data_IF_353288673436
#
_entry.id   IF_353288673436
#
_cell.length_a   1.000
_cell.length_b   1.000
_cell.length_c   1.000
_cell.angle_alpha   90.00
_cell.angle_beta   90.00
_cell.angle_gamma   90.00
#
_symmetry.space_group_name_H-M   'P 1'
#
loop_
_entity.id
_entity.type
_entity.pdbx_description
1 polymer ?
#
# COMPACT_ATOMS: atom_id res chain seq x y z
N UNK A 1 14.50 -20.77 15.89
CA UNK A 1 14.06 -20.47 14.90
C UNK A 1 14.50 -19.63 13.90
N UNK A 2 15.43 -19.97 12.52
CA UNK A 2 16.03 -18.92 12.08
C UNK A 2 14.93 -17.97 11.16
N UNK A 3 14.14 -16.98 11.27
CA UNK A 3 13.80 -15.89 10.95
C UNK A 3 14.04 -15.29 9.48
N UNK A 4 13.59 -15.79 8.50
CA UNK A 4 13.89 -15.21 7.02
C UNK A 4 13.90 -13.69 6.66
N UNK A 5 14.95 -13.01 7.74
CA UNK A 5 14.77 -11.49 8.10
C UNK A 5 15.17 -10.84 6.43
N UNK A 6 14.40 -9.93 6.07
CA UNK A 6 14.46 -9.02 4.60
C UNK A 6 14.70 -8.15 5.28
N UNK A 7 16.13 -7.60 4.70
CA UNK A 7 16.49 -6.47 4.75
C UNK A 7 16.14 -4.97 4.97
N UNK A 8 15.91 -4.31 6.79
CA UNK A 8 15.14 -3.44 6.67
C UNK A 8 15.33 -2.44 5.72
N UNK A 9 16.66 -1.98 5.24
CA UNK A 9 17.10 -1.12 4.23
C UNK A 9 16.04 -1.75 2.88
N UNK A 10 15.86 -2.55 2.64
CA UNK A 10 14.76 -3.17 1.36
C UNK A 10 13.59 -2.85 1.28
N UNK A 11 12.63 -2.65 2.80
CA UNK A 11 11.69 -2.73 2.98
C UNK A 11 11.42 -0.95 2.91
N UNK A 12 12.37 -0.20 2.97
CA UNK A 12 12.26 1.07 2.44
C UNK A 12 12.14 1.29 1.03
N UNK A 13 13.40 0.84 0.08
CA UNK A 13 13.37 0.69 -1.08
C UNK A 13 12.00 0.20 -1.57
N UNK A 14 11.54 -1.11 -1.05
CA UNK A 14 10.19 -1.11 -1.72
C UNK A 14 9.18 -0.23 -1.67
N UNK A 15 9.09 0.46 -0.42
CA UNK A 15 8.04 1.65 -0.03
C UNK A 15 8.10 2.82 -1.08
N UNK A 16 9.79 2.89 -0.98
CA UNK A 16 10.55 4.48 -2.04
C UNK A 16 9.47 4.00 -3.19
N UNK A 17 9.37 2.72 -4.10
CA UNK A 17 8.86 2.69 -5.36
C UNK A 17 7.61 2.45 -4.90
N UNK A 18 6.81 1.73 -4.18
CA UNK A 18 5.63 1.25 -3.86
C UNK A 18 5.07 2.98 -3.69
N UNK A 19 5.28 4.04 -3.24
CA UNK A 19 4.22 5.15 -3.45
C UNK A 19 4.91 5.96 -3.91
N UNK A 20 5.90 6.10 -4.95
CA UNK A 20 6.14 6.87 -6.28
C UNK A 20 7.41 8.17 -5.59
N UNK A 21 8.01 7.62 -4.45
CA UNK A 21 9.23 8.21 -4.07
C UNK A 21 10.43 8.14 -4.04
N UNK A 22 10.87 8.53 -5.71
CA UNK A 22 11.80 8.23 -6.65
C UNK A 22 13.06 9.35 -6.70
N UNK A 23 12.80 10.47 -5.62
CA UNK A 23 13.69 11.43 -5.81
C UNK A 23 15.43 10.96 -5.45
N UNK A 24 16.11 10.57 -5.97
CA UNK A 24 16.70 10.33 -6.38
C UNK A 24 17.67 8.69 -5.31
N UNK A 25 17.25 7.22 -5.51
CA UNK A 25 17.62 6.72 -4.74
C UNK A 25 19.24 6.57 -4.47
N UNK A 26 19.84 7.19 -4.90
CA UNK A 26 21.37 8.03 -4.70
C UNK A 26 21.36 9.39 -3.48
N UNK A 27 20.01 9.55 -2.72
CA UNK A 27 20.31 10.27 -1.43
C UNK A 27 19.79 10.02 -0.27
N UNK A 28 19.21 8.53 -0.77
CA UNK A 28 18.87 7.56 0.44
C UNK A 28 20.48 7.18 0.99
N UNK A 29 19.90 7.55 2.72
CA UNK A 29 21.14 7.39 3.28
C UNK A 29 21.50 5.70 2.68
N UNK A 30 22.49 5.08 2.51
CA UNK A 30 23.06 3.69 2.65
C UNK A 30 22.51 3.21 3.55
N UNK A 31 22.07 2.42 3.51
CA UNK A 31 21.11 1.52 4.93
C UNK A 31 22.32 1.94 6.22
N UNK A 32 22.90 2.80 7.01
CA UNK A 32 23.91 3.60 7.72
C UNK A 32 23.14 3.62 9.17
N UNK A 33 21.97 3.94 9.36
CA UNK A 33 21.17 3.46 10.30
C UNK A 33 20.48 1.96 9.85
N UNK A 34 21.38 0.83 10.77
CA UNK A 34 20.71 -0.11 10.86
C UNK A 34 19.83 0.11 11.91
N UNK A 35 18.65 -0.05 11.13
CA UNK A 35 17.12 -0.11 12.53
C UNK A 35 16.95 -1.60 12.68
N UNK A 36 17.10 -1.76 14.12
CA UNK A 36 16.90 -3.10 14.31
C UNK A 36 15.56 -3.90 13.83
N UNK A 37 14.47 -2.58 13.76
CA UNK A 37 13.39 -2.99 13.68
C UNK A 37 12.55 -2.03 13.07
N UNK A 38 11.66 -2.98 11.59
CA UNK A 38 10.75 -2.24 10.98
C UNK A 38 9.85 -1.17 11.60
N UNK A 39 9.59 -1.55 12.51
CA UNK A 39 9.01 -0.26 13.51
C UNK A 39 9.97 0.74 13.73
N UNK A 40 11.21 0.45 14.39
CA UNK A 40 11.92 1.79 14.38
C UNK A 40 12.17 2.84 12.84
N UNK A 41 12.08 2.00 11.70
CA UNK A 41 12.08 2.34 10.40
C UNK A 41 11.12 2.96 10.04
N UNK A 42 10.03 2.72 10.24
CA UNK A 42 8.41 3.72 10.10
C UNK A 42 8.34 4.70 11.12
N UNK A 43 8.91 4.58 12.14
CA UNK A 43 8.67 5.66 13.55
C UNK A 43 9.48 6.49 12.98
N UNK A 44 10.57 6.23 12.38
CA UNK A 44 11.57 7.79 11.59
C UNK A 44 10.87 8.42 10.65
N UNK A 45 10.60 7.53 9.90
CA UNK A 45 9.71 8.17 8.53
C UNK A 45 8.67 8.61 8.57
N UNK A 46 7.73 8.24 9.29
CA UNK A 46 6.98 8.90 10.00
C UNK A 46 7.13 10.14 10.65
N UNK A 47 7.86 10.22 11.63
CA UNK A 47 8.71 11.38 12.54
C UNK A 47 8.92 12.58 11.69
N UNK A 48 10.00 12.20 10.14
CA UNK A 48 10.64 13.46 9.23
C UNK A 48 9.50 13.88 8.20
N UNK A 49 9.21 12.80 8.19
CA UNK A 49 8.15 13.36 6.81
C UNK A 49 6.69 14.05 7.90
N UNK A 50 6.01 13.50 9.15
CA UNK A 50 5.36 14.69 9.19
C UNK A 50 5.93 16.06 10.37
N UNK A 51 7.17 16.36 10.08
CA UNK A 51 8.00 16.94 11.05
C UNK A 51 7.95 17.97 9.49
N UNK A 52 8.65 17.43 8.38
CA UNK A 52 8.46 18.06 6.94
C UNK A 52 6.85 19.06 6.56
N UNK A 53 5.76 17.97 6.97
CA UNK A 53 4.36 18.39 6.66
C UNK A 53 3.92 19.28 7.29
N UNK A 54 4.25 19.15 8.73
CA UNK A 54 4.09 20.29 9.58
C UNK A 54 4.29 22.22 9.60
N UNK A 55 5.98 21.98 9.04
CA UNK A 55 6.71 23.05 8.73
C UNK A 55 5.81 23.72 7.47
N UNK A 56 5.14 22.73 6.50
CA UNK A 56 4.86 23.42 5.55
C UNK A 56 3.04 23.97 5.49
N UNK A 57 2.76 23.69 6.62
CA UNK A 57 1.17 23.80 7.28
C UNK A 57 0.29 22.39 6.92
N UNK A 58 -0.23 22.17 7.78
CA UNK A 58 -1.15 21.14 7.50
C UNK A 58 -2.23 21.31 6.87
N UNK A 59 -3.20 20.11 5.82
CA UNK A 59 -3.93 19.72 4.60
C UNK A 59 -5.16 20.22 5.82
N UNK A 60 -5.92 21.54 4.83
CA UNK A 60 -6.89 22.31 5.35
C UNK A 60 -8.17 22.06 4.41
N UNK A 61 -9.44 21.62 4.87
CA UNK A 61 -10.90 21.87 4.04
C UNK A 61 -11.59 22.35 4.41
N UNK A 62 -12.90 22.82 3.25
CA UNK A 62 -13.55 23.58 3.97
C UNK A 62 -14.61 23.03 4.32
N UNK A 63 -15.22 23.13 5.72
CA UNK A 63 -16.24 22.22 6.33
C UNK A 63 -17.63 23.53 5.84
N UNK A 64 -18.53 23.58 5.57
CA UNK A 64 -19.60 23.89 5.55
C UNK A 64 -20.44 24.39 7.25
N UNK A 65 -20.73 25.07 7.72
CA UNK A 65 -21.08 25.54 8.97
C UNK A 65 -22.53 26.19 8.47
N UNK A 66 -23.31 25.84 9.74
CA UNK A 66 -24.49 26.98 10.05
C UNK A 66 -24.24 27.27 11.16
N UNK A 67 -24.38 28.59 11.97
CA UNK A 67 -24.82 28.74 12.92
C UNK A 67 -25.04 30.23 12.91
N UNK A 68 -26.42 30.40 14.53
CA UNK A 68 -26.84 32.23 14.53
C UNK A 68 -25.40 32.70 15.21
N UNK A 69 -24.96 33.74 14.47
CA UNK A 69 -23.88 34.95 14.80
C UNK A 69 -24.61 36.06 14.98
N UNK A 70 -23.95 37.28 15.56
CA UNK A 70 -24.39 38.87 16.15
C UNK A 70 -24.09 39.41 14.84
N UNK A 71 -23.70 38.86 13.47
CA UNK A 71 -22.51 39.41 12.44
C UNK A 71 -23.02 38.69 11.44
N UNK A 72 -23.32 39.29 9.96
CA UNK A 72 -23.20 38.37 8.77
C UNK A 72 -21.92 37.49 8.48
N UNK A 73 -22.38 36.86 8.26
CA UNK A 73 -20.29 35.89 8.05
C UNK A 73 -21.41 34.94 7.01
N UNK A 74 -20.54 34.94 5.48
CA UNK A 74 -21.27 34.04 4.38
C UNK A 74 -22.14 34.81 4.49
N UNK A 75 -23.03 33.51 3.45
CA UNK A 75 -25.00 33.19 3.07
C UNK A 75 -25.79 33.20 4.50
N UNK A 76 -26.72 34.26 4.62
CA UNK A 76 -27.58 34.07 5.20
C UNK A 76 -28.61 32.83 5.29
N UNK A 77 -29.06 32.82 6.24
CA UNK A 77 -30.44 31.89 5.90
C UNK A 77 -31.51 32.15 6.86
N UNK A 78 -32.28 33.15 6.11
CA UNK A 78 -33.60 34.03 6.40
C UNK A 78 -34.21 33.08 6.90
N UNK A 79 -35.06 31.39 6.17
CA UNK A 79 -35.92 30.86 6.75
C UNK A 79 -35.72 30.32 8.29
N UNK A 80 -34.06 29.54 8.15
CA UNK A 80 -33.89 29.30 9.59
C UNK A 80 -33.71 30.49 10.93
N UNK A 81 -33.08 31.56 10.20
CA UNK A 81 -33.15 33.05 11.52
C UNK A 81 -34.70 33.39 11.51
N UNK A 82 -35.43 33.14 10.64
CA UNK A 82 -36.94 33.52 11.10
C UNK A 82 -37.44 32.46 12.01
N UNK A 83 -37.24 30.95 11.68
CA UNK A 83 -37.95 29.85 12.31
C UNK A 83 -37.41 29.96 13.90
N UNK A 84 -35.97 30.30 14.28
CA UNK A 84 -35.65 30.46 15.65
C UNK A 84 -35.05 31.45 16.04
N UNK A 85 -36.15 32.81 15.74
CA UNK A 85 -36.59 34.27 16.14
C UNK A 85 -34.86 34.60 16.50
N UNK A 86 -34.22 34.00 15.80
CA UNK A 86 -32.50 34.36 15.49
C UNK A 86 -32.77 36.81 16.03
N UNK A 87 -33.39 37.05 14.64
CA UNK A 87 -33.48 38.52 14.70
C UNK A 87 -33.91 39.05 16.29
N UNK A 88 -35.20 38.44 17.03
CA UNK A 88 -35.37 39.01 18.30
C UNK A 88 -33.95 39.16 19.52
N UNK A 89 -32.93 37.68 19.46
CA UNK A 89 -31.66 37.68 20.19
C UNK A 89 -30.56 38.60 19.56
N UNK A 90 -31.01 39.40 18.42
CA UNK A 90 -29.91 40.58 17.42
C UNK A 90 -28.92 39.77 16.90
N UNK A 91 -29.81 38.26 15.99
CA UNK A 91 -28.18 37.43 15.48
C UNK A 91 -28.99 37.12 14.43
N UNK A 92 -28.55 36.27 13.33
CA UNK A 92 -28.67 35.99 11.85
C UNK A 92 -28.08 34.53 11.77
N UNK A 93 -28.97 33.01 11.33
CA UNK A 93 -27.90 32.15 11.44
C UNK A 93 -27.30 32.27 9.91
N UNK A 94 -26.13 31.85 9.92
CA UNK A 94 -25.87 32.14 8.76
C UNK A 94 -24.65 30.78 8.37
N UNK A 95 -24.74 30.51 6.92
CA UNK A 95 -24.11 29.56 6.56
C UNK A 95 -22.65 30.01 5.74
N UNK A 96 -21.51 29.37 6.58
CA UNK A 96 -20.13 29.72 5.87
C UNK A 96 -19.50 28.33 6.20
N UNK A 97 -18.54 28.88 4.72
CA UNK A 97 -16.88 27.94 5.11
C UNK A 97 -16.10 28.36 6.24
N UNK A 98 -15.81 27.28 7.22
CA UNK A 98 -14.83 27.25 8.18
C UNK A 98 -13.61 26.16 7.17
N UNK A 99 -12.89 27.19 6.89
CA UNK A 99 -11.20 26.67 6.66
C UNK A 99 -10.08 25.36 7.97
N UNK A 100 -10.88 24.69 8.67
CA UNK A 100 -10.05 23.74 9.06
C UNK A 100 -9.13 22.60 8.92
N UNK A 101 -8.18 22.50 9.79
CA UNK A 101 -7.01 21.52 9.49
C UNK A 101 -7.90 20.09 10.14
N UNK A 102 -8.80 19.94 10.75
CA UNK A 102 -9.60 18.31 10.70
C UNK A 102 -9.96 17.54 9.85
N UNK A 103 -9.15 17.69 8.79
CA UNK A 103 -9.33 16.47 7.42
C UNK A 103 -9.29 15.35 7.46
N UNK A 104 -9.70 14.12 6.49
CA UNK A 104 -9.51 12.68 7.03
C UNK A 104 -8.04 12.51 6.96
N UNK A 105 -7.69 12.91 6.27
CA UNK A 105 -5.73 12.92 6.18
C UNK A 105 -5.00 13.41 7.51
N UNK A 106 -5.39 14.54 7.87
CA UNK A 106 -4.59 14.37 9.31
C UNK A 106 -5.06 13.96 10.22
N UNK A 107 -6.23 13.70 10.40
CA UNK A 107 -6.78 12.55 11.50
C UNK A 107 -5.96 11.31 11.21
N UNK A 108 -5.39 10.31 9.89
CA UNK A 108 -4.98 9.69 10.19
C UNK A 108 -3.20 9.53 10.41
N UNK A 109 -2.90 10.58 10.12
CA UNK A 109 -1.82 10.82 10.53
C UNK A 109 -1.36 11.24 12.01
N UNK A 110 -2.32 11.64 12.69
CA UNK A 110 -2.60 11.94 14.05
C UNK A 110 -2.53 10.46 14.41
N UNK A 111 -3.80 10.09 14.00
CA UNK A 111 -3.67 8.53 14.96
C UNK A 111 -2.50 7.56 14.52
N UNK A 112 -1.96 7.68 13.42
CA UNK A 112 -0.74 6.76 13.53
C UNK A 112 0.44 7.35 14.03
N UNK A 113 0.92 8.54 14.36
CA UNK A 113 1.62 9.20 15.41
C UNK A 113 1.54 9.08 17.04
N UNK A 114 0.13 8.51 17.12
CA UNK A 114 -0.21 8.47 18.45
C UNK A 114 0.27 7.05 18.76
N UNK A 115 -0.11 5.76 18.00
CA UNK A 115 -0.23 4.56 17.67
C UNK A 115 1.60 4.10 18.10
N UNK A 116 2.12 4.90 16.92
CA UNK A 116 3.79 4.95 17.30
C UNK A 116 4.45 5.34 18.59
N UNK A 117 4.29 5.92 18.88
CA UNK A 117 4.62 6.90 20.21
C UNK A 117 4.20 6.13 21.07
N UNK A 118 3.49 5.37 21.54
CA UNK A 118 2.64 4.84 22.38
C UNK A 118 3.26 3.22 22.01
N UNK A 119 4.08 2.82 21.39
CA UNK A 119 4.52 1.34 21.18
C UNK A 119 5.65 1.05 21.46
N UNK A 120 5.40 -0.10 22.50
CA UNK A 120 7.15 -0.63 23.35
C UNK A 120 8.16 -0.58 22.01
N UNK A 121 7.44 -1.42 20.85
CA UNK A 121 8.16 -1.78 19.94
C UNK A 121 9.23 -0.46 19.02
N UNK A 122 9.22 0.79 19.80
CA UNK A 122 9.72 1.44 19.22
C UNK A 122 10.77 1.98 19.72
N UNK A 123 11.73 2.58 19.51
CA UNK A 123 12.71 2.82 20.50
C UNK A 123 12.92 4.21 21.00
N UNK A 124 12.77 4.49 21.74
CA UNK A 124 12.67 5.47 23.24
C UNK A 124 12.90 7.38 22.15
N UNK A 125 13.94 6.96 21.19
CA UNK A 125 14.13 8.31 20.95
C UNK A 125 13.26 9.11 19.95
N UNK A 126 12.62 7.85 19.39
CA UNK A 126 11.96 7.84 18.40
C UNK A 126 10.40 7.81 18.34
N UNK A 127 10.19 7.46 19.59
CA UNK A 127 8.47 7.67 20.35
C UNK A 127 8.89 9.30 21.17
N UNK A 128 9.59 9.73 21.69
CA UNK A 128 10.30 10.88 21.51
C UNK A 128 9.57 12.09 20.84
N UNK A 129 9.78 11.73 19.55
CA UNK A 129 10.24 12.94 18.56
C UNK A 129 8.67 12.72 17.83
N UNK A 130 8.14 11.49 17.92
CA UNK A 130 6.72 11.45 17.44
C UNK A 130 6.09 12.33 18.49
N UNK A 131 6.10 12.26 20.19
CA UNK A 131 5.62 12.57 21.16
C UNK A 131 5.21 14.19 20.74
N UNK A 132 6.18 14.38 20.49
CA UNK A 132 6.39 16.10 20.37
C UNK A 132 6.03 16.48 18.99
N UNK A 133 5.62 15.84 18.24
CA UNK A 133 4.29 16.06 16.75
C UNK A 133 3.30 16.06 17.48
N UNK A 134 2.70 15.59 18.38
CA UNK A 134 1.00 15.42 18.76
C UNK A 134 0.55 16.87 18.90
N UNK A 135 1.14 18.23 19.65
CA UNK A 135 0.03 19.05 19.78
C UNK A 135 0.01 19.96 18.28
N UNK A 136 0.82 19.87 17.01
CA UNK A 136 0.43 20.47 16.04
C UNK A 136 -0.52 19.87 15.81
N UNK A 137 -1.76 18.87 16.12
CA UNK A 137 -2.91 18.20 15.64
C UNK A 137 -4.03 18.28 16.72
N UNK A 138 -4.03 19.32 17.45
CA UNK A 138 -4.72 19.14 18.74
C UNK A 138 -6.55 19.99 18.40
N UNK A 139 -6.28 20.65 17.35
CA UNK A 139 -7.28 20.91 16.44
C UNK A 139 -8.25 19.74 15.45
N UNK A 140 -7.45 18.31 15.49
CA UNK A 140 -7.63 17.29 14.73
C UNK A 140 -8.29 16.56 15.40
N UNK A 141 -9.64 15.92 15.13
CA UNK A 141 -10.35 14.70 15.58
C UNK A 141 -9.41 13.55 16.08
N UNK A 142 -9.98 13.26 17.37
CA UNK A 142 -8.93 11.55 17.19
C UNK A 142 -9.73 10.71 16.44
N UNK A 143 -9.37 9.26 15.72
CA UNK A 143 -9.77 8.31 15.50
C UNK A 143 -9.00 7.41 15.39
N UNK A 144 -9.77 6.08 15.92
CA UNK A 144 -9.10 4.91 16.35
C UNK A 144 -8.34 4.61 14.93
N UNK A 145 -7.33 4.19 14.83
CA UNK A 145 -6.58 3.55 13.46
C UNK A 145 -6.98 2.33 12.75
N UNK A 146 -7.77 1.84 13.21
CA UNK A 146 -8.70 0.40 12.60
C UNK A 146 -9.90 1.09 11.88
N UNK A 147 -10.37 2.51 12.38
CA UNK A 147 -11.64 3.28 11.53
C UNK A 147 -11.19 4.05 10.42
N UNK A 148 -9.84 3.99 10.42
CA UNK A 148 -9.05 4.86 9.08
C UNK A 148 -9.43 4.06 7.75
N UNK A 149 -10.24 4.56 6.95
CA UNK A 149 -10.23 4.14 5.24
C UNK A 149 -9.49 4.56 4.37
N UNK A 150 -8.59 3.88 4.40
CA UNK A 150 -7.50 4.26 3.22
C UNK A 150 -7.74 4.72 2.25
N UNK A 151 -8.65 3.93 1.36
CA UNK A 151 -9.45 4.01 0.07
C UNK A 151 -9.51 5.62 -0.13
N UNK A 152 -10.47 5.72 0.83
CA UNK A 152 -11.05 7.30 0.78
C UNK A 152 -9.86 8.60 1.09
N UNK A 153 -9.15 8.33 1.37
CA UNK A 153 -7.68 9.69 1.66
C UNK A 153 -7.18 9.80 0.06
N UNK A 154 -8.23 10.99 -0.60
CA UNK A 154 -7.98 11.14 -2.02
C UNK A 154 -6.44 12.38 -1.92
N UNK A 155 -5.44 11.85 -2.75
CA UNK A 155 -4.58 12.76 -2.75
C UNK A 155 -4.70 13.51 -4.03
N UNK A 156 -4.35 15.08 -3.80
CA UNK A 156 -4.62 16.06 -5.31
C UNK A 156 -3.64 16.67 -4.89
N UNK A 157 -3.57 17.68 -5.76
CA UNK A 157 -2.21 18.50 -6.33
C UNK A 157 -2.03 19.38 -4.82
N UNK A 158 -2.82 19.78 -4.37
CA UNK A 158 -2.49 20.45 -3.20
C UNK A 158 -1.95 19.83 -1.62
N UNK A 159 -2.50 18.59 -1.61
CA UNK A 159 -1.46 17.94 -0.62
C UNK A 159 -1.12 16.74 -1.21
N UNK A 160 0.05 16.63 -2.29
CA UNK A 160 0.05 15.51 -3.15
C UNK A 160 1.92 15.36 -2.03
N UNK A 161 1.97 16.98 -0.98
CA UNK A 161 3.40 16.22 -0.44
C UNK A 161 2.92 15.15 0.49
N UNK A 162 2.04 15.03 0.93
CA UNK A 162 1.28 13.77 2.03
C UNK A 162 1.65 12.63 1.62
N UNK A 163 1.87 12.10 0.32
CA UNK A 163 1.86 10.92 -0.33
C UNK A 163 2.58 10.13 0.23
N UNK A 164 3.87 9.86 0.65
CA UNK A 164 5.00 9.38 1.19
C UNK A 164 4.49 9.16 2.32
N UNK A 165 3.93 10.52 3.53
CA UNK A 165 3.74 10.18 5.10
C UNK A 165 2.72 9.42 4.82
N UNK A 166 1.25 9.12 4.43
CA UNK A 166 0.48 8.53 4.09
C UNK A 166 0.53 6.89 3.87
N UNK A 167 1.52 6.83 2.97
CA UNK A 167 2.09 5.55 2.89
C UNK A 167 2.54 4.28 3.68
N UNK A 168 3.66 5.78 4.63
CA UNK A 168 4.42 4.95 5.79
C UNK A 168 3.47 4.90 6.66
N UNK A 169 2.49 5.94 7.03
CA UNK A 169 1.03 5.61 8.23
C UNK A 169 0.12 4.13 8.01
N UNK A 170 0.33 3.69 6.70
CA UNK A 170 -1.16 2.89 6.13
C UNK A 170 0.06 1.60 6.43
N UNK A 171 1.05 1.62 6.32
CA UNK A 171 1.67 0.36 6.32
C UNK A 171 2.02 0.26 8.33
N UNK A 172 2.51 1.21 8.52
CA UNK A 172 2.54 1.06 10.29
C UNK A 172 0.91 0.52 10.64
N UNK A 173 0.15 1.37 10.73
CA UNK A 173 -1.43 0.88 11.03
C UNK A 173 -1.71 -0.85 10.93
N UNK A 174 -1.60 -0.94 9.21
CA UNK A 174 -1.92 -2.61 8.87
C UNK A 174 -0.77 -3.51 9.04
N UNK A 175 0.27 -3.09 9.47
CA UNK A 175 1.18 -4.12 9.95
C UNK A 175 1.45 -4.32 11.76
N UNK A 176 0.94 -3.21 12.01
CA UNK A 176 1.26 -3.50 13.71
C UNK A 176 0.05 -3.31 14.47
N UNK A 177 -0.81 -3.53 13.84
CA UNK A 177 -2.36 -3.73 14.46
C UNK A 177 -2.20 -5.17 14.73
N UNK A 178 -2.49 -6.31 15.38
CA UNK A 178 -3.24 -7.40 15.13
C UNK A 178 -4.42 -7.81 14.38
N UNK A 179 -4.08 -8.40 13.50
CA UNK A 179 -5.15 -8.97 12.33
C UNK A 179 -6.49 -9.56 13.33
N UNK A 180 -6.29 -9.92 14.53
CA UNK A 180 -7.36 -10.49 15.73
C UNK A 180 -7.19 -9.95 16.67
N UNK A 181 -8.38 -9.48 17.93
CA UNK A 181 -7.97 -8.80 18.96
C UNK A 181 -8.04 -9.54 20.40
N UNK A 182 -7.26 -10.60 20.14
CA UNK A 182 -6.66 -10.97 21.31
C UNK A 182 -5.01 -11.01 21.25
N UNK A 183 -5.00 -10.26 22.58
CA UNK A 183 -3.13 -9.45 22.63
C UNK A 183 -2.48 -11.00 23.07
N UNK A 184 -0.79 -11.12 22.73
CA UNK A 184 0.09 -11.88 23.47
C UNK A 184 0.16 -13.13 22.36
N UNK A 185 0.41 -12.61 21.03
CA UNK A 185 1.10 -13.69 20.41
C UNK A 185 3.03 -12.80 19.88
N UNK A 186 4.02 -13.18 20.09
CA UNK A 186 5.23 -13.08 19.56
C UNK A 186 4.94 -12.80 17.68
N UNK A 187 3.98 -11.71 17.09
CA UNK A 187 3.91 -11.57 15.70
C UNK A 187 4.92 -11.31 14.84
N UNK A 188 5.01 -12.08 14.16
CA UNK A 188 6.38 -11.89 13.22
C UNK A 188 5.64 -10.95 12.42
N UNK A 189 6.72 -10.19 11.92
CA UNK A 189 6.84 -8.23 11.33
C UNK A 189 5.13 -8.48 10.59
N UNK A 190 5.36 -7.43 9.80
CA UNK A 190 4.23 -6.70 9.50
C UNK A 190 3.30 -7.46 9.14
N UNK A 191 1.33 -7.80 8.75
CA UNK A 191 1.02 -8.56 8.50
C UNK A 191 0.94 -8.68 7.58
N UNK A 192 0.87 -10.40 6.95
CA UNK A 192 1.65 -11.07 5.82
C UNK A 192 1.21 -10.42 4.38
N UNK A 193 -0.67 -10.13 4.69
CA UNK A 193 -0.94 -9.15 3.52
C UNK A 193 -0.82 -7.58 3.42
N UNK A 194 -0.32 -6.96 4.28
CA UNK A 194 0.14 -5.69 4.42
C UNK A 194 1.83 -6.18 3.56
N UNK A 195 2.31 -6.83 3.82
CA UNK A 195 3.21 -7.06 2.89
C UNK A 195 3.53 -7.78 1.16
N UNK A 196 2.32 -8.54 1.45
CA UNK A 196 2.40 -9.04 -0.09
C UNK A 196 1.78 -7.85 -0.58
N UNK A 197 0.69 -7.08 -0.37
CA UNK A 197 0.47 -5.56 -0.86
C UNK A 197 1.76 -4.75 -0.95
N UNK A 198 2.74 -4.58 -0.27
CA UNK A 198 3.95 -4.08 -0.41
C UNK A 198 4.94 -4.59 -1.65
N UNK A 199 4.86 -5.87 -1.40
CA UNK A 199 5.70 -6.40 -2.72
C UNK A 199 4.86 -6.61 -3.86
N UNK A 200 3.96 -6.49 -4.27
CA UNK A 200 3.20 -6.19 -5.64
C UNK A 200 3.46 -5.04 -5.86
N UNK A 201 3.33 -3.87 -5.21
CA UNK A 201 3.38 -2.74 -5.74
C UNK A 201 4.94 -2.47 -5.72
N UNK A 202 5.22 -2.95 -4.80
CA UNK A 202 6.90 -2.52 -5.52
C UNK A 202 7.28 -3.43 -6.92
N UNK A 203 7.03 -4.01 -7.36
CA UNK A 203 7.22 -4.73 -8.21
C UNK A 203 6.57 -4.02 -9.47
N UNK A 204 5.58 -3.68 -9.52
CA UNK A 204 4.92 -3.17 -10.24
C UNK A 204 5.39 -1.81 -10.51
N UNK A 205 5.54 -0.81 -9.60
CA UNK A 205 6.35 0.35 -9.79
C UNK A 205 7.66 0.49 -10.02
N UNK A 206 8.19 -0.85 -9.20
CA UNK A 206 9.49 -0.91 -10.47
C UNK A 206 10.18 -0.85 -11.72
N UNK A 207 9.18 -1.96 -12.47
CA UNK A 207 9.31 -1.70 -13.54
C UNK A 207 8.31 -0.80 -14.21
N UNK A 208 7.33 -0.08 -13.92
CA UNK A 208 7.38 1.36 -14.21
C UNK A 208 7.69 2.19 -14.19
N UNK A 209 8.92 2.44 -13.39
CA UNK A 209 9.53 3.56 -13.37
C UNK A 209 10.79 3.23 -14.62
N UNK A 210 11.62 1.73 -14.24
CA UNK A 210 12.72 1.66 -14.89
C UNK A 210 12.32 1.46 -16.44
N UNK A 211 10.84 0.66 -16.77
CA UNK A 211 10.94 0.02 -17.85
C UNK A 211 9.65 0.80 -18.14
N UNK A 212 9.11 1.77 -18.86
CA UNK A 212 7.66 2.59 -19.34
C UNK A 212 7.52 2.37 -20.49
N UNK A 213 8.50 1.51 -21.53
CA UNK A 213 7.96 0.80 -22.84
C UNK A 213 7.19 -0.80 -22.49
N UNK A 214 7.54 -1.26 -21.16
CA UNK A 214 6.68 -2.60 -20.68
C UNK A 214 5.21 -2.01 -20.25
N UNK A 215 4.70 -0.61 -20.02
CA UNK A 215 3.46 -0.29 -19.84
C UNK A 215 3.02 -0.93 -18.45
N UNK A 216 3.96 -1.57 -17.74
CA UNK A 216 3.42 -2.01 -16.38
C UNK A 216 2.66 -1.49 -15.71
N UNK A 217 1.33 -2.37 -15.24
CA UNK A 217 0.30 -2.09 -14.72
C UNK A 217 -0.53 -3.28 -14.06
N UNK A 218 -1.29 -3.27 -12.97
CA UNK A 218 -2.68 -4.43 -13.12
C UNK A 218 -3.51 -3.88 -13.98
N UNK A 219 -4.23 -5.30 -14.48
CA UNK A 219 -4.97 -5.13 -16.13
C UNK A 219 -6.53 -6.27 -15.59
N UNK A 220 -7.26 -6.02 -16.38
CA UNK A 220 -8.19 -6.61 -15.87
C UNK A 220 -8.33 -7.61 -17.13
N UNK A 221 -8.29 -9.09 -17.09
CA UNK A 221 -8.69 -9.95 -17.80
C UNK A 221 -10.25 -10.35 -18.50
N UNK A 222 -10.76 -10.16 -19.69
CA UNK A 222 -11.62 -10.61 -19.70
C UNK A 222 -12.00 -11.90 -19.84
N UNK A 223 -13.10 -12.26 -19.34
CA UNK A 223 -13.76 -14.05 -19.70
C UNK A 223 -13.59 -14.33 -21.44
N UNK A 224 -12.54 -15.40 -21.49
CA UNK A 224 -13.40 -16.08 -22.70
C UNK A 224 -14.31 -16.74 -22.57
N UNK A 225 -15.37 -15.96 -23.19
CA UNK A 225 -16.63 -17.01 -22.76
C UNK A 225 -17.39 -16.81 -24.07
N UNK A 226 -17.98 -18.08 -24.53
CA UNK A 226 -18.62 -17.83 -25.93
C UNK A 226 -19.89 -17.26 -26.30
N UNK A 227 -20.52 -16.70 -24.97
CA UNK A 227 -21.66 -16.08 -25.09
C UNK A 227 -21.63 -15.47 -23.56
N UNK A 228 -21.30 -13.72 -23.79
CA UNK A 228 -21.54 -12.79 -23.04
C UNK A 228 -22.83 -12.61 -22.01
N UNK A 229 -23.89 -12.62 -22.34
CA UNK A 229 -25.54 -12.82 -22.47
C UNK A 229 -25.64 -14.33 -21.63
N UNK A 230 -24.61 -15.28 -21.46
CA UNK A 230 -25.32 -16.58 -21.17
C UNK A 230 -25.67 -16.14 -19.47
N UNK A 231 -26.98 -17.49 -19.34
CA UNK A 231 -27.25 -17.54 -17.60
C UNK A 231 -26.29 -17.15 -17.00
N UNK A 232 -26.39 -16.06 -15.91
CA UNK A 232 -25.33 -16.08 -14.86
C UNK A 232 -23.79 -15.55 -15.00
N UNK A 233 -23.71 -15.20 -16.28
CA UNK A 233 -22.15 -14.37 -16.36
C UNK A 233 -22.24 -13.47 -15.76
N UNK A 234 -23.07 -12.58 -15.18
CA UNK A 234 -22.60 -11.27 -14.81
C UNK A 234 -22.45 -11.94 -13.18
N UNK A 235 -22.56 -13.31 -12.91
CA UNK A 235 -21.62 -13.34 -11.35
C UNK A 235 -20.24 -14.19 -11.63
N UNK A 236 -19.64 -13.98 -12.84
CA UNK A 236 -18.00 -14.33 -12.85
C UNK A 236 -17.36 -13.31 -12.50
N UNK A 237 -16.08 -13.17 -11.81
CA UNK A 237 -15.70 -12.64 -10.67
C UNK A 237 -14.55 -12.25 -11.47
N UNK A 238 -14.30 -10.91 -11.75
CA UNK A 238 -13.28 -9.89 -12.27
C UNK A 238 -11.70 -10.81 -11.79
N UNK A 239 -11.48 -10.77 -12.78
CA UNK A 239 -10.05 -11.75 -13.16
C UNK A 239 -8.95 -10.22 -13.26
N UNK A 240 -8.68 -10.00 -12.13
CA UNK A 240 -7.28 -8.89 -11.77
C UNK A 240 -6.24 -9.38 -11.54
N UNK A 241 -5.16 -9.20 -12.25
CA UNK A 241 -4.00 -9.50 -12.17
C UNK A 241 -3.50 -8.46 -11.20
N UNK A 242 -2.13 -8.77 -10.98
CA UNK A 242 -1.26 -8.08 -9.78
C UNK A 242 -0.08 -7.00 -10.74
N UNK A 243 0.55 -7.93 -11.96
CA UNK A 243 1.15 -7.38 -12.45
C UNK A 243 0.44 -7.25 -13.94
N UNK A 244 1.02 -6.78 -15.24
CA UNK A 244 0.74 -6.86 -16.29
C UNK A 244 1.50 -5.69 -16.96
N UNK A 245 2.86 -6.80 -17.60
CA UNK A 245 3.95 -6.39 -18.43
C UNK A 245 3.57 -6.51 -19.87
N UNK A 246 3.57 -5.46 -20.50
CA UNK A 246 2.96 -5.53 -22.10
C UNK A 246 3.40 -3.91 -22.99
N UNK A 247 4.31 -5.06 -24.46
CA UNK A 247 5.02 -4.68 -25.23
C UNK A 247 4.53 -5.21 -26.37
N UNK A 248 4.33 -4.23 -27.02
CA UNK A 248 3.22 -4.44 -28.58
C UNK A 248 2.49 -5.88 -28.62
N UNK A 249 2.80 -6.99 -29.02
CA UNK A 249 1.91 -8.15 -28.90
C UNK A 249 2.04 -8.87 -27.92
N UNK A 250 3.39 -8.56 -27.31
CA UNK A 250 3.49 -9.69 -26.16
C UNK A 250 2.98 -9.14 -24.93
N UNK A 251 2.38 -10.29 -24.08
CA UNK A 251 2.04 -10.15 -22.82
C UNK A 251 3.28 -10.90 -21.09
N UNK A 252 3.51 -10.32 -20.55
CA UNK A 252 3.55 -11.28 -18.95
C UNK A 252 3.23 -11.27 -18.20
N UNK A 253 2.45 -11.76 -17.43
CA UNK A 253 1.34 -11.78 -16.32
C UNK A 253 2.11 -11.99 -15.24
N UNK A 254 2.64 -11.20 -14.25
CA UNK A 254 3.18 -11.41 -13.18
C UNK A 254 2.01 -11.57 -12.09
N UNK A 255 1.86 -12.82 -11.14
CA UNK A 255 1.26 -12.94 -10.27
C UNK A 255 2.57 -12.82 -8.90
N UNK A 256 2.50 -11.45 -7.77
CA UNK A 256 3.72 -11.77 -7.05
C UNK A 256 2.99 -12.43 -5.67
N UNK A 257 3.54 -13.21 -4.74
CA UNK A 257 3.33 -13.88 -3.49
C UNK A 257 4.12 -13.81 -2.47
N UNK A 258 3.94 -13.20 -1.12
CA UNK A 258 5.00 -13.22 0.08
C UNK A 258 4.11 -14.07 0.91
N UNK A 259 4.87 -14.94 1.76
CA UNK A 259 4.17 -16.24 2.49
C UNK A 259 5.68 -16.15 3.10
N UNK A 260 5.53 -16.86 4.31
CA UNK A 260 5.97 -17.49 5.29
C UNK A 260 6.91 -18.83 4.94
N UNK A 261 6.64 -19.74 4.37
CA UNK A 261 6.93 -20.31 3.39
C UNK A 261 6.76 -20.44 1.99
N UNK A 262 7.79 -20.50 0.94
CA UNK A 262 7.12 -20.27 -0.64
C UNK A 262 6.87 -21.33 -0.90
N UNK A 263 7.09 -23.26 -0.66
CA UNK A 263 6.23 -24.12 -1.01
C UNK A 263 5.86 -25.15 -0.27
N UNK A 264 4.92 -25.32 -0.46
CA UNK A 264 3.89 -26.91 0.17
C UNK A 264 4.43 -27.67 0.62
N UNK A 265 4.43 -28.33 1.26
CA UNK A 265 4.40 -29.54 2.06
C UNK A 265 3.48 -30.83 1.83
N UNK A 266 3.58 -31.47 1.05
CA UNK A 266 2.12 -32.44 0.85
C UNK A 266 2.33 -33.57 2.37
N UNK A 267 1.17 -34.58 2.28
CA UNK A 267 0.83 -35.39 3.59
C UNK A 267 2.48 -36.63 3.60
N UNK A 268 3.30 -36.74 2.39
CA UNK A 268 4.35 -37.18 2.06
C UNK A 268 5.10 -36.85 1.96
N UNK A 269 5.30 -35.84 2.12
CA UNK A 269 6.36 -34.98 2.57
C UNK A 269 7.50 -34.74 1.26
N UNK A 270 6.62 -34.61 0.18
CA UNK A 270 6.97 -34.02 -1.36
C UNK A 270 6.58 -32.41 -1.11
N UNK A 271 7.64 -31.41 -1.75
CA UNK A 271 7.65 -30.32 -2.17
C UNK A 271 6.95 -29.92 -3.13
N UNK A 272 5.84 -29.28 -3.26
CA UNK A 272 4.70 -28.25 -4.24
C UNK A 272 4.92 -26.98 -4.09
N UNK A 273 4.95 -26.42 -5.34
CA UNK A 273 4.03 -25.08 -5.71
C UNK A 273 2.85 -25.30 -4.95
N UNK A 274 2.68 -23.73 -4.68
CA UNK A 274 0.89 -23.78 -4.16
C UNK A 274 -0.04 -23.56 -5.68
N UNK A 275 -0.77 -25.12 -5.21
CA UNK A 275 -1.69 -24.92 -6.35
C UNK A 275 -2.44 -24.15 -6.83
N UNK A 276 -2.87 -23.59 -5.84
CA UNK A 276 -3.61 -22.25 -5.89
C UNK A 276 -3.37 -21.10 -6.60
N UNK A 277 -1.80 -20.60 -6.87
CA UNK A 277 -1.53 -19.51 -7.76
C UNK A 277 -0.96 -20.37 -8.93
N UNK A 278 -0.82 -21.51 -8.73
CA UNK A 278 -0.74 -22.16 -10.81
C UNK A 278 -2.50 -21.98 -11.14
N UNK A 279 -3.32 -22.70 -10.35
CA UNK A 279 -4.56 -22.36 -11.24
C UNK A 279 -4.73 -21.42 -11.35
N UNK A 280 -4.33 -19.82 -10.51
CA UNK A 280 -5.26 -18.59 -11.29
C UNK A 280 -3.91 -18.03 -11.90
N UNK A 281 -2.67 -18.34 -12.11
CA UNK A 281 -1.97 -17.75 -12.95
C UNK A 281 -2.57 -18.30 -14.66
N UNK A 282 -2.22 -19.83 -14.38
CA UNK A 282 -2.71 -20.29 -15.71
C UNK A 282 -4.33 -19.96 -16.17
N UNK A 283 -5.60 -19.42 -15.50
CA UNK A 283 -6.54 -19.14 -15.77
C UNK A 283 -6.55 -17.91 -16.36
N UNK A 284 -5.46 -16.51 -16.12
CA UNK A 284 -5.05 -15.43 -16.38
C UNK A 284 -4.35 -15.63 -18.04
N UNK A 285 -3.78 -16.52 -17.60
CA UNK A 285 -3.11 -16.93 -19.09
C UNK A 285 -3.12 -17.51 -20.65
N UNK A 286 -4.46 -18.07 -20.09
CA UNK A 286 -5.14 -18.63 -20.89
C UNK A 286 -6.45 -17.48 -21.54
N UNK A 287 -7.18 -17.16 -20.52
CA UNK A 287 -7.97 -16.03 -21.18
C UNK A 287 -7.09 -14.37 -21.76
N UNK A 288 -6.12 -14.34 -21.07
CA UNK A 288 -5.57 -13.47 -21.59
C UNK A 288 -5.15 -13.48 -23.34
N UNK A 289 -4.92 -15.10 -23.30
CA UNK A 289 -4.23 -15.55 -25.44
C UNK A 289 -5.48 -15.44 -26.26
N UNK A 290 -6.68 -15.55 -25.55
CA UNK A 290 -7.79 -15.19 -26.42
C UNK A 290 -7.94 -13.53 -27.15
N UNK A 291 -7.08 -12.87 -26.83
CA UNK A 291 -6.74 -11.07 -27.34
C UNK A 291 -5.60 -11.00 -27.46
N UNK A 292 -5.03 -12.09 -27.33
CA UNK A 292 -3.19 -11.53 -27.24
C UNK A 292 -2.57 -12.77 -28.01
N UNK A 293 -1.33 -12.92 -29.12
CA UNK A 293 -0.87 -13.85 -29.24
C UNK A 293 0.40 -14.76 -28.70
N UNK A 294 1.09 -13.39 -27.80
CA UNK A 294 2.24 -14.18 -27.02
C UNK A 294 1.99 -13.88 -25.74
N UNK A 295 1.73 -14.50 -24.72
CA UNK A 295 0.93 -14.43 -23.20
C UNK A 295 2.17 -15.57 -22.57
N UNK A 296 2.90 -14.74 -21.19
CA UNK A 296 3.28 -15.64 -20.27
C UNK A 296 2.95 -15.60 -19.30
N UNK A 297 3.03 -16.49 -18.42
CA UNK A 297 2.86 -16.13 -16.82
C UNK A 297 4.13 -16.48 -16.00
N UNK A 298 3.94 -15.54 -15.28
CA UNK A 298 5.42 -15.45 -13.90
C UNK A 298 4.75 -15.47 -12.41
N UNK A 299 4.98 -16.64 -11.64
CA UNK A 299 4.68 -16.56 -10.26
C UNK A 299 6.19 -15.86 -9.77
N UNK A 300 6.18 -14.85 -8.88
CA UNK A 300 7.01 -13.93 -8.63
C UNK A 300 6.94 -14.10 -7.18
N UNK A 301 8.05 -15.25 -6.02
CA UNK A 301 7.64 -15.19 -4.74
C UNK A 301 8.77 -14.26 -4.49
N UNK A 302 8.58 -13.87 -3.28
CA UNK A 302 9.26 -13.32 -1.78
C UNK A 302 10.25 -14.62 -0.91
N UNK A 303 11.99 -15.08 -1.39
CA UNK A 303 12.49 -16.04 -1.37
C UNK A 303 12.11 -16.07 0.33
N UNK A 304 12.26 -17.22 1.10
CA UNK A 304 11.69 -17.75 2.09
C UNK A 304 13.08 -18.65 2.75
N UNK A 305 13.32 -18.72 3.97
CA UNK A 305 14.94 -19.63 4.15
C UNK A 305 14.35 -20.96 3.99
N UNK A 306 12.95 -22.16 3.03
CA UNK A 306 13.58 -22.38 3.07
C UNK A 306 14.31 -23.23 2.23
N UNK A 307 14.63 -24.30 2.21
CA UNK A 307 16.10 -25.08 1.33
C UNK A 307 15.62 -24.90 0.43
N UNK A 308 14.23 -25.65 -0.57
CA UNK A 308 13.83 -25.21 -1.74
C UNK A 308 12.84 -24.62 -2.02
N UNK A 309 13.73 -23.57 -3.07
CA UNK A 309 12.52 -22.32 -3.58
C UNK A 309 12.08 -22.59 -4.99
N UNK A 310 10.68 -22.10 -5.06
CA UNK A 310 10.15 -22.21 -6.18
C UNK A 310 11.04 -21.56 -7.92
N UNK A 311 11.21 -23.13 -8.39
CA UNK A 311 11.83 -23.21 -9.86
C UNK A 311 10.81 -23.58 -11.12
N UNK A 312 10.59 -22.88 -11.86
CA UNK A 312 9.93 -23.16 -12.90
C UNK A 312 9.98 -22.71 -14.32
N UNK A 313 10.17 -23.21 -15.36
CA UNK A 313 9.98 -22.47 -16.35
C UNK A 313 9.47 -23.78 -17.42
N UNK A 314 8.02 -24.03 -17.61
CA UNK A 314 7.37 -24.69 -18.47
C UNK A 314 6.10 -24.13 -19.52
N UNK A 315 6.29 -25.15 -20.32
CA UNK A 315 4.65 -24.92 -21.38
C UNK A 315 3.68 -25.57 -20.36
N UNK A 316 2.71 -24.86 -20.32
CA UNK A 316 1.33 -24.97 -19.50
C UNK A 316 -0.03 -24.88 -20.43
N UNK A 317 -0.26 -25.79 -21.62
CA UNK A 317 -1.93 -25.70 -22.05
C UNK A 317 -1.28 -24.73 -23.29
N UNK A 318 -0.41 -24.64 -23.72
CA UNK A 318 0.20 -24.29 -25.06
C UNK A 318 1.05 -23.11 -24.30
N UNK A 319 1.23 -22.40 -23.16
CA UNK A 319 1.68 -21.18 -22.74
C UNK A 319 2.48 -21.07 -21.72
N UNK A 320 3.23 -20.11 -21.82
CA UNK A 320 4.84 -21.00 -20.84
C UNK A 320 4.64 -20.05 -19.78
N UNK A 321 4.59 -20.58 -18.54
CA UNK A 321 4.50 -20.60 -17.36
C UNK A 321 5.55 -20.59 -16.34
N UNK A 322 6.06 -19.58 -15.70
CA UNK A 322 7.55 -19.14 -15.25
C UNK A 322 7.10 -19.48 -13.29
N UNK A 323 7.98 -19.91 -12.72
CA UNK A 323 8.11 -19.11 -11.14
C UNK A 323 9.23 -18.79 -10.69
N UNK A 324 10.16 -17.90 -10.23
CA UNK A 324 10.92 -18.09 -9.17
C UNK A 324 10.76 -17.12 -7.96
N UNK A 325 11.86 -16.72 -7.65
CA UNK A 325 12.19 -15.79 -6.44
C UNK A 325 12.75 -14.62 -6.64
N UNK A 326 12.86 -13.82 -5.68
CA UNK A 326 13.26 -12.29 -5.45
C UNK A 326 13.47 -12.77 -3.90
N UNK A 327 14.89 -12.35 -4.20
CA UNK A 327 15.68 -12.40 -2.22
C UNK A 327 16.05 -11.27 -1.39
N UNK A 328 14.71 -10.71 -0.74
CA UNK A 328 14.86 -9.39 -0.35
C UNK A 328 15.33 -9.10 0.94
N UNK A 329 17.20 -10.68 1.35
CA UNK A 329 17.83 -10.78 2.06
C UNK A 329 19.20 -9.72 1.70
N UNK A 330 19.17 -10.04 0.00
CA UNK A 330 20.25 -9.27 -0.71
C UNK A 330 20.41 -7.79 -0.59
N UNK A 331 21.72 -7.18 -0.78
CA UNK A 331 21.78 -5.88 -1.27
C UNK A 331 21.11 -5.59 -2.12
N UNK A 332 20.53 -3.89 -1.84
CA UNK A 332 19.53 -3.55 -3.03
C UNK A 332 20.06 -3.97 -4.72
N UNK A 333 21.25 -3.40 -4.89
CA UNK A 333 21.94 -3.33 -6.10
C UNK A 333 21.83 -5.42 -6.94
N UNK A 334 22.09 -6.35 -6.08
CA UNK A 334 21.72 -7.51 -6.49
C UNK A 334 20.30 -8.03 -6.59
N UNK A 335 19.66 -7.32 -5.62
CA UNK A 335 18.02 -7.59 -5.80
C UNK A 335 17.80 -6.92 -7.36
N UNK A 336 18.12 -5.90 -7.68
CA UNK A 336 18.13 -4.90 -8.94
C UNK A 336 18.15 -5.75 -9.82
N UNK A 337 19.76 -6.99 -9.87
CA UNK A 337 20.22 -7.75 -11.02
C UNK A 337 18.82 -8.72 -11.11
N UNK A 338 18.53 -9.25 -10.28
CA UNK A 338 17.32 -10.39 -9.96
C UNK A 338 16.38 -9.81 -10.94
N UNK A 339 15.66 -8.43 -10.44
CA UNK A 339 14.56 -8.13 -11.16
C UNK A 339 14.77 -7.65 -12.63
N UNK A 340 16.30 -7.11 -13.38
CA UNK A 340 16.28 -6.99 -14.54
C UNK A 340 16.42 -8.48 -15.38
N UNK A 341 16.75 -9.69 -14.28
CA UNK A 341 16.90 -11.03 -15.02
C UNK A 341 15.77 -11.57 -15.07
N UNK A 342 14.62 -11.13 -14.81
CA UNK A 342 13.18 -11.44 -15.21
C UNK A 342 13.05 -11.03 -16.81
N UNK A 343 13.43 -10.09 -17.23
CA UNK A 343 13.02 -9.24 -18.46
C UNK A 343 13.83 -10.53 -19.49
N UNK A 344 15.06 -10.60 -18.85
CA UNK A 344 16.03 -11.65 -19.77
C UNK A 344 15.35 -13.18 -19.87
N UNK A 345 15.18 -13.19 -19.06
CA UNK A 345 14.74 -15.36 -19.29
C UNK A 345 12.76 -15.05 -19.43
N UNK A 346 12.10 -14.47 -19.07
CA UNK A 346 10.19 -14.36 -19.42
C UNK A 346 9.90 -13.16 -20.33
#
# INVERSE_FOLDING_TARGET
>A
MPSSSVLVGNVYVMMAYAFRMLSPIGGVPHATTEFDHIHDLLADIVARETTKQVKRGLDHDYRQETRELPTVRGRVDLQASIRERSFVRGGLVCCFDEYVADTPINRAVRATVLMLARSDRVAEPRRDALARLLPFFDNVKPVPPRAIRWADLRLHRANASYRWLLGACELAVKGLLPADGTGDALLPWLSDDAMSSLFERFVKEYFRFHHPELRARAALVPWDVDDPGATGAIHLPAMRTDITLQRDSGILIIDTKYYSASMQVSQFGTRTFHSGNLYQISTYVQHAAATHDDVAGLLLYARTSGPVQPELDTVLAGHRIGATTLDLTKPWPLLQQELEGLLLRF
#
